data_IF_563686516577
#
_entry.id   IF_563686516577
#
_cell.length_a   1.000
_cell.length_b   1.000
_cell.length_c   1.000
_cell.angle_alpha   90.00
_cell.angle_beta   90.00
_cell.angle_gamma   90.00
#
_symmetry.space_group_name_H-M   'P 1'
#
loop_
_entity.id
_entity.type
_entity.pdbx_description
1 polymer ?
#
# COMPACT_ATOMS: atom_id res chain seq x y z
N UNK A 1 -44.59 -1.29 -81.11
CA UNK A 1 -44.97 -2.83 -81.16
C UNK A 1 -43.71 -3.62 -81.35
N UNK A 2 -42.51 -3.73 -80.57
CA UNK A 2 -41.40 -4.91 -80.59
C UNK A 2 -41.45 -5.50 -79.20
N UNK A 3 -41.65 -6.69 -79.37
CA UNK A 3 -41.29 -7.63 -78.26
C UNK A 3 -40.11 -8.29 -78.02
N UNK A 4 -39.24 -7.90 -76.88
CA UNK A 4 -38.35 -8.28 -76.50
C UNK A 4 -38.15 -9.57 -75.62
N UNK A 5 -37.44 -10.36 -76.35
CA UNK A 5 -37.49 -11.73 -75.50
C UNK A 5 -36.29 -11.99 -74.52
N UNK A 6 -36.86 -12.16 -72.88
CA UNK A 6 -35.93 -12.48 -71.98
C UNK A 6 -35.02 -13.76 -71.96
N UNK A 7 -33.90 -13.92 -71.97
CA UNK A 7 -33.43 -15.50 -72.00
C UNK A 7 -33.33 -15.78 -70.51
N UNK A 8 -33.76 -16.59 -69.87
CA UNK A 8 -33.31 -17.60 -69.02
C UNK A 8 -31.97 -18.05 -69.06
N UNK A 9 -30.90 -17.64 -68.10
CA UNK A 9 -29.72 -18.49 -68.34
C UNK A 9 -29.73 -19.05 -66.69
N UNK A 10 -29.52 -20.42 -66.73
CA UNK A 10 -29.72 -21.53 -65.26
C UNK A 10 -28.17 -20.74 -64.02
N UNK A 11 -28.73 -20.42 -63.19
CA UNK A 11 -27.86 -20.69 -62.24
C UNK A 11 -27.95 -22.08 -61.83
N UNK A 12 -26.07 -22.27 -61.80
CA UNK A 12 -25.55 -23.54 -61.61
C UNK A 12 -24.94 -23.19 -60.24
N UNK A 13 -25.71 -23.51 -59.24
CA UNK A 13 -25.01 -23.35 -57.65
C UNK A 13 -24.02 -24.37 -57.57
N UNK A 14 -22.71 -23.83 -57.15
CA UNK A 14 -22.12 -24.17 -56.68
C UNK A 14 -21.70 -24.69 -55.16
N UNK A 15 -21.67 -25.70 -54.81
CA UNK A 15 -21.21 -26.26 -53.25
C UNK A 15 -20.24 -25.44 -53.14
N UNK A 16 -20.41 -24.86 -52.03
CA UNK A 16 -18.61 -24.32 -51.15
C UNK A 16 -19.13 -25.46 -50.20
N UNK A 17 -17.15 -26.08 -50.16
CA UNK A 17 -17.17 -27.08 -48.63
C UNK A 17 -16.77 -25.89 -47.56
N UNK A 18 -17.51 -25.37 -46.85
CA UNK A 18 -16.60 -24.74 -46.00
C UNK A 18 -15.73 -26.24 -45.30
N UNK A 19 -14.80 -26.09 -45.39
CA UNK A 19 -13.61 -27.08 -44.42
C UNK A 19 -13.31 -25.84 -43.07
N UNK A 20 -14.09 -25.69 -42.29
CA UNK A 20 -14.22 -25.51 -41.25
C UNK A 20 -12.95 -26.29 -40.39
N UNK A 21 -11.76 -25.86 -39.93
CA UNK A 21 -10.67 -26.35 -38.82
C UNK A 21 -10.91 -25.51 -37.80
N UNK A 22 -11.90 -26.19 -36.90
CA UNK A 22 -12.42 -26.53 -35.41
C UNK A 22 -10.96 -26.45 -34.89
N UNK A 23 -10.41 -25.21 -34.60
CA UNK A 23 -8.97 -25.59 -33.63
C UNK A 23 -9.69 -25.72 -32.01
N UNK A 24 -9.63 -27.28 -31.56
CA UNK A 24 -10.54 -27.24 -30.26
C UNK A 24 -8.83 -27.18 -29.38
N UNK A 25 -8.91 -25.44 -28.97
CA UNK A 25 -8.41 -25.63 -27.34
C UNK A 25 -8.76 -26.20 -26.62
N UNK A 26 -7.79 -27.31 -26.18
CA UNK A 26 -8.26 -28.26 -25.49
C UNK A 26 -7.91 -27.38 -24.05
N UNK A 27 -8.61 -26.99 -22.98
CA UNK A 27 -8.72 -26.39 -21.85
C UNK A 27 -8.22 -27.55 -21.15
N UNK A 28 -6.74 -27.80 -20.48
CA UNK A 28 -6.48 -28.24 -19.30
C UNK A 28 -6.94 -28.13 -18.31
N UNK A 29 -7.99 -28.58 -17.44
CA UNK A 29 -9.11 -28.16 -16.56
C UNK A 29 -7.67 -28.92 -15.93
N UNK A 30 -6.91 -27.65 -14.69
CA UNK A 30 -5.80 -27.84 -13.79
C UNK A 30 -6.35 -28.13 -12.52
N UNK A 31 -6.81 -29.40 -11.95
CA UNK A 31 -7.26 -29.51 -10.99
C UNK A 31 -6.85 -29.33 -9.94
N UNK A 32 -6.90 -28.02 -9.27
CA UNK A 32 -6.63 -27.15 -7.82
C UNK A 32 -6.44 -28.23 -6.69
N UNK A 33 -7.67 -29.13 -6.65
CA UNK A 33 -7.99 -29.92 -5.31
C UNK A 33 -6.79 -30.86 -4.95
N UNK A 34 -6.03 -31.37 -6.29
CA UNK A 34 -4.77 -32.17 -6.17
C UNK A 34 -3.73 -31.58 -4.99
N UNK A 35 -3.63 -30.33 -5.94
CA UNK A 35 -2.04 -29.72 -4.79
C UNK A 35 -2.89 -29.21 -3.54
N UNK A 36 -3.52 -29.09 -3.40
CA UNK A 36 -4.34 -28.60 -1.91
C UNK A 36 -3.97 -29.83 -1.13
N UNK A 37 -4.36 -31.39 -1.66
CA UNK A 37 -4.35 -32.61 -0.60
C UNK A 37 -2.36 -32.85 -0.78
N UNK A 38 -1.94 -32.52 -1.61
CA UNK A 38 -0.54 -32.68 -1.39
C UNK A 38 0.17 -31.93 -0.36
N UNK A 39 -0.12 -30.52 -0.09
CA UNK A 39 -0.03 -29.86 0.40
C UNK A 39 -0.10 -30.10 1.95
N UNK A 40 -1.10 -30.51 2.20
CA UNK A 40 -2.37 -31.43 3.62
C UNK A 40 -1.60 -31.81 4.15
N UNK A 41 -0.75 -32.37 3.30
CA UNK A 41 0.13 -34.68 4.19
C UNK A 41 1.64 -33.96 4.78
N UNK A 42 2.29 -32.79 3.98
CA UNK A 42 3.71 -32.96 4.21
C UNK A 42 3.87 -31.64 5.53
N UNK A 43 2.62 -31.37 6.30
CA UNK A 43 3.14 -30.01 7.61
C UNK A 43 2.51 -30.01 8.68
N UNK A 44 1.77 -31.52 8.82
CA UNK A 44 0.69 -31.67 10.03
C UNK A 44 1.50 -31.81 11.48
N UNK A 45 2.99 -31.81 11.87
CA UNK A 45 3.69 -31.82 13.44
C UNK A 45 5.00 -31.34 13.85
N UNK A 46 5.60 -30.87 12.17
CA UNK A 46 6.77 -30.11 12.40
C UNK A 46 6.85 -28.89 12.33
N UNK A 47 5.99 -27.81 11.89
CA UNK A 47 5.81 -26.46 12.08
C UNK A 47 5.21 -26.02 12.94
N UNK A 48 4.25 -26.74 14.11
CA UNK A 48 3.86 -26.18 15.37
C UNK A 48 5.05 -25.55 16.59
N UNK A 49 5.88 -26.65 15.71
CA UNK A 49 7.33 -26.37 17.33
C UNK A 49 7.78 -25.20 16.89
N UNK A 50 8.29 -25.28 15.66
CA UNK A 50 8.80 -23.85 14.59
C UNK A 50 8.59 -22.29 14.87
N UNK A 51 7.49 -22.47 15.47
CA UNK A 51 6.87 -21.57 15.52
C UNK A 51 6.21 -20.55 16.97
N UNK A 52 6.95 -21.12 18.17
CA UNK A 52 6.54 -21.25 19.28
C UNK A 52 8.19 -20.35 19.37
N UNK A 53 8.03 -18.70 20.00
CA UNK A 53 9.06 -18.43 19.69
C UNK A 53 9.43 -17.08 18.62
N UNK A 54 8.57 -17.27 17.65
CA UNK A 54 8.76 -16.39 16.14
C UNK A 54 8.28 -15.20 16.24
N UNK A 55 8.75 -14.17 16.56
CA UNK A 55 7.93 -12.57 16.79
C UNK A 55 7.46 -12.49 14.99
N UNK A 56 5.98 -12.06 15.15
CA UNK A 56 5.65 -12.00 13.99
C UNK A 56 5.72 -10.30 13.69
N UNK A 57 5.68 -10.10 12.55
CA UNK A 57 6.07 -8.42 12.25
C UNK A 57 5.01 -7.87 11.04
N UNK A 58 4.59 -7.40 11.17
CA UNK A 58 3.07 -6.91 10.12
C UNK A 58 3.61 -5.71 9.25
N UNK A 59 3.03 -4.77 8.30
CA UNK A 59 3.20 -3.78 7.81
C UNK A 59 1.77 -3.58 6.75
N UNK A 60 1.82 -1.88 6.63
CA UNK A 60 1.27 -1.15 6.50
C UNK A 60 1.39 -1.40 4.70
N UNK A 61 0.46 -1.99 3.95
CA UNK A 61 0.79 -1.95 1.97
C UNK A 61 0.88 -1.09 1.56
N UNK A 62 1.94 -0.44 1.11
CA UNK A 62 2.37 0.43 0.58
C UNK A 62 2.78 0.75 -0.67
N UNK A 63 3.36 0.00 -1.32
CA UNK A 63 4.06 -0.34 -2.88
C UNK A 63 3.43 -1.24 -3.15
N UNK A 64 2.74 -2.46 -2.32
CA UNK A 64 2.08 -3.49 -2.76
C UNK A 64 2.77 -4.66 -2.28
N UNK A 65 2.31 -5.82 -2.22
CA UNK A 65 2.36 -7.07 -1.43
C UNK A 65 3.68 -7.85 -1.76
N UNK A 66 4.18 -7.83 -3.20
CA UNK A 66 5.34 -8.56 -3.60
C UNK A 66 6.64 -7.90 -2.89
N UNK A 67 6.45 -6.60 -3.35
CA UNK A 67 7.36 -5.09 -3.01
C UNK A 67 7.82 -5.19 -1.47
N UNK A 68 6.78 -4.69 -0.86
CA UNK A 68 7.28 -4.65 0.29
C UNK A 68 7.46 -5.88 1.29
N UNK A 69 6.93 -6.69 0.93
CA UNK A 69 7.88 -8.20 1.62
C UNK A 69 9.27 -8.28 1.25
N UNK A 70 9.73 -7.92 -0.27
CA UNK A 70 10.97 -7.81 -0.98
C UNK A 70 11.64 -6.56 -0.06
N UNK A 71 11.34 -5.35 0.31
CA UNK A 71 11.84 -4.50 0.99
C UNK A 71 12.48 -4.86 2.93
N UNK A 72 11.15 -5.64 3.19
CA UNK A 72 11.15 -5.50 4.79
C UNK A 72 11.93 -6.88 5.21
N UNK A 73 11.88 -8.32 4.28
CA UNK A 73 12.22 -9.57 4.34
C UNK A 73 14.20 -9.01 5.10
N UNK A 74 15.17 -8.31 4.29
CA UNK A 74 16.31 -7.94 4.59
C UNK A 74 16.80 -6.99 6.13
N UNK A 75 15.25 -6.31 5.91
CA UNK A 75 15.18 -5.57 7.35
C UNK A 75 15.08 -6.47 8.95
N UNK A 76 13.86 -7.67 8.52
CA UNK A 76 13.79 -8.72 9.51
C UNK A 76 14.85 -9.61 9.72
N UNK A 77 16.06 -9.62 9.03
CA UNK A 77 17.41 -10.21 9.36
C UNK A 77 17.87 -9.62 9.91
N UNK A 78 17.99 -8.39 9.70
CA UNK A 78 18.69 -7.28 10.56
C UNK A 78 18.31 -7.57 11.80
N UNK A 79 17.03 -7.28 12.10
CA UNK A 79 16.17 -7.29 13.74
C UNK A 79 16.96 -8.77 13.96
N UNK A 80 16.45 -9.88 13.53
CA UNK A 80 17.10 -10.69 14.01
C UNK A 80 18.28 -11.21 14.25
N UNK A 81 19.71 -10.29 13.96
CA UNK A 81 20.95 -10.24 13.42
C UNK A 81 21.21 -9.79 15.38
N UNK A 82 20.23 -9.22 15.56
CA UNK A 82 20.66 -7.81 16.42
C UNK A 82 20.21 -7.58 17.93
N UNK A 83 18.70 -8.22 17.73
CA UNK A 83 18.12 -8.44 18.87
C UNK A 83 18.19 -9.72 19.34
N UNK A 84 18.52 -10.73 18.87
CA UNK A 84 18.52 -12.21 19.63
C UNK A 84 17.10 -12.94 19.50
N UNK A 85 16.18 -12.67 18.52
CA UNK A 85 14.71 -12.79 18.65
C UNK A 85 14.50 -13.38 16.87
N UNK A 86 14.09 -14.10 16.49
CA UNK A 86 13.67 -14.69 15.73
C UNK A 86 11.95 -13.92 14.77
N UNK A 87 12.46 -13.39 13.89
CA UNK A 87 10.85 -12.74 12.98
C UNK A 87 10.63 -13.40 12.02
N UNK A 88 8.99 -13.61 11.61
CA UNK A 88 8.57 -13.79 9.98
C UNK A 88 7.49 -12.74 10.18
N UNK A 89 7.11 -12.59 8.60
CA UNK A 89 6.00 -11.76 8.15
C UNK A 89 4.93 -11.96 8.43
N UNK A 90 3.80 -11.57 8.97
CA UNK A 90 2.99 -11.75 8.85
C UNK A 90 2.07 -10.62 8.03
N UNK A 91 2.17 -11.50 7.03
CA UNK A 91 1.44 -10.70 5.32
C UNK A 91 -0.33 -10.65 6.17
N UNK A 92 -0.79 -9.57 5.36
CA UNK A 92 -2.44 -9.10 5.56
C UNK A 92 -2.82 -9.06 4.27
N UNK A 93 -3.92 -9.43 4.05
CA UNK A 93 -4.75 -8.88 2.59
C UNK A 93 -4.97 -7.15 2.16
N UNK A 94 -5.72 -7.04 3.38
CA UNK A 94 -6.54 -6.03 3.36
C UNK A 94 -5.40 -5.14 4.55
N UNK A 95 -5.29 -3.74 3.56
CA UNK A 95 -4.56 -2.97 4.94
C UNK A 95 -5.09 -2.77 6.73
N UNK A 96 -6.61 -2.45 6.45
CA UNK A 96 -7.19 -2.74 7.55
C UNK A 96 -6.90 -4.09 8.79
N UNK A 97 -6.49 -5.06 8.31
CA UNK A 97 -6.20 -6.02 9.08
C UNK A 97 -4.87 -5.90 10.35
N UNK A 98 -4.04 -5.07 9.59
CA UNK A 98 -2.81 -4.96 10.27
C UNK A 98 -2.93 -4.35 11.41
N UNK A 99 -3.63 -3.22 11.88
CA UNK A 99 -4.30 -2.77 13.12
C UNK A 99 -4.92 -4.00 14.32
N UNK A 100 -6.29 -4.66 13.58
CA UNK A 100 -6.79 -5.51 14.29
C UNK A 100 -5.52 -6.68 14.75
N UNK A 101 -4.50 -7.25 13.63
CA UNK A 101 -3.54 -8.17 14.06
C UNK A 101 -2.50 -7.70 14.85
N UNK A 102 -2.31 -6.47 15.00
CA UNK A 102 -1.38 -6.23 16.17
C UNK A 102 -1.92 -6.16 17.20
N UNK A 103 -3.56 -5.52 17.39
CA UNK A 103 -4.40 -5.14 18.72
C UNK A 103 -4.33 -6.68 19.36
N UNK A 104 -5.04 -8.01 18.18
CA UNK A 104 -5.28 -8.82 19.12
C UNK A 104 -3.94 -9.84 19.11
N UNK A 105 -2.39 -9.42 19.17
CA UNK A 105 -1.00 -10.54 19.06
C UNK A 105 -1.14 -11.06 18.28
N UNK A 106 -1.45 -11.01 17.45
CA UNK A 106 -1.65 -11.87 16.16
C UNK A 106 -0.52 -11.53 15.15
N UNK A 107 0.18 -10.61 15.52
CA UNK A 107 1.35 -9.35 15.15
C UNK A 107 1.89 -8.89 16.31
N UNK A 108 3.16 -9.24 16.51
CA UNK A 108 4.11 -8.44 17.59
C UNK A 108 4.75 -7.09 17.55
N UNK A 109 4.63 -7.46 16.35
CA UNK A 109 5.43 -5.74 15.64
C UNK A 109 4.93 -5.57 14.61
N UNK A 110 4.51 -4.05 13.90
CA UNK A 110 4.09 -3.41 12.82
C UNK A 110 4.67 -2.09 12.89
N UNK A 111 5.09 -2.34 11.33
CA UNK A 111 5.22 -0.87 10.62
C UNK A 111 3.92 -0.20 10.14
N UNK A 112 3.60 0.86 10.74
CA UNK A 112 2.49 1.85 10.71
C UNK A 112 2.36 2.69 10.05
N UNK A 113 1.44 3.31 9.19
CA UNK A 113 1.23 4.91 9.46
C UNK A 113 0.56 5.39 10.81
N UNK A 114 0.72 6.72 10.74
CA UNK A 114 0.18 7.41 12.23
C UNK A 114 -1.35 7.29 11.90
N UNK A 115 -2.14 7.40 11.28
CA UNK A 115 -3.56 6.78 11.57
C UNK A 115 -3.56 5.79 12.46
N UNK A 116 -3.04 4.72 11.42
CA UNK A 116 -3.03 3.29 11.98
C UNK A 116 -2.42 3.05 13.26
N UNK A 117 -1.52 3.49 13.37
CA UNK A 117 -0.62 3.54 14.94
C UNK A 117 -1.39 4.51 15.66
N UNK A 118 -2.48 5.15 15.30
CA UNK A 118 -3.47 6.34 16.37
C UNK A 118 -4.84 5.08 16.98
N UNK A 119 -5.03 4.26 15.93
CA UNK A 119 -5.94 3.62 16.14
C UNK A 119 -5.80 2.38 16.70
N UNK A 120 -4.21 1.43 16.56
CA UNK A 120 -3.97 0.72 17.50
C UNK A 120 -3.77 0.88 18.57
N UNK A 121 -3.47 2.02 18.97
CA UNK A 121 -3.30 2.80 20.48
C UNK A 121 -4.82 2.76 21.24
N UNK A 122 -5.42 3.35 20.54
CA UNK A 122 -6.65 4.06 21.02
C UNK A 122 -7.44 2.72 21.30
N UNK A 123 -7.73 1.83 20.02
CA UNK A 123 -8.57 0.83 20.43
C UNK A 123 -8.09 -0.32 20.77
N UNK A 124 -6.80 -0.85 21.27
CA UNK A 124 -6.16 -2.05 21.61
C UNK A 124 -5.44 -1.84 22.58
N UNK A 125 -4.90 -0.75 22.89
CA UNK A 125 -3.72 -0.38 23.96
C UNK A 125 -2.58 -1.28 23.09
N UNK A 126 -2.41 -0.59 21.80
CA UNK A 126 -0.67 -1.05 21.11
C UNK A 126 0.33 0.47 21.67
N UNK A 127 1.51 -0.36 21.69
CA UNK A 127 2.46 0.81 21.87
C UNK A 127 3.15 1.59 20.12
N UNK A 128 3.60 2.37 20.38
CA UNK A 128 4.81 3.07 19.60
C UNK A 128 6.38 2.77 19.99
N UNK A 129 7.13 2.09 19.21
CA UNK A 129 8.93 2.12 19.88
C UNK A 129 9.31 3.58 19.45
N UNK A 130 9.50 3.55 17.87
CA UNK A 130 9.52 4.57 17.32
C UNK A 130 9.40 5.49 16.04
N UNK A 131 9.83 6.61 15.69
CA UNK A 131 9.82 6.99 14.49
C UNK A 131 10.88 6.96 13.40
N UNK A 132 10.06 6.63 12.37
CA UNK A 132 11.05 7.00 10.71
C UNK A 132 11.63 7.86 10.34
N UNK A 133 12.72 8.27 10.39
CA UNK A 133 13.78 9.34 9.47
C UNK A 133 13.65 9.35 8.23
N UNK A 134 12.87 10.30 7.48
CA UNK A 134 12.82 10.84 6.49
C UNK A 134 14.12 11.00 5.42
N UNK A 135 14.20 11.07 3.67
CA UNK A 135 15.71 11.25 3.47
C UNK A 135 16.43 12.76 3.95
N UNK A 136 15.90 13.29 5.05
CA UNK A 136 16.84 14.75 5.16
C UNK A 136 16.92 14.50 6.87
N UNK A 137 16.44 12.89 7.44
CA UNK A 137 16.84 12.44 8.74
C UNK A 137 16.18 13.34 10.06
N UNK A 138 14.63 13.68 9.46
CA UNK A 138 13.57 14.32 9.91
C UNK A 138 12.83 13.56 10.32
N UNK A 139 11.68 12.97 11.55
CA UNK A 139 10.89 12.20 11.60
C UNK A 139 9.71 12.73 11.08
N UNK A 140 9.51 12.86 10.16
CA UNK A 140 8.01 13.66 9.26
C UNK A 140 7.96 13.05 7.90
N UNK A 141 6.73 13.33 7.39
CA UNK A 141 6.85 13.33 5.76
C UNK A 141 6.00 14.03 5.09
N UNK A 142 5.80 14.17 3.69
CA UNK A 142 4.18 14.91 3.35
C UNK A 142 3.46 14.01 2.88
N UNK A 143 2.19 14.44 2.47
CA UNK A 143 1.19 14.11 1.37
C UNK A 143 1.15 14.41 0.40
N UNK A 144 1.81 14.66 -0.84
CA UNK A 144 1.01 15.05 -2.26
C UNK A 144 0.10 15.03 -2.71
N UNK A 145 -0.28 15.63 -3.57
CA UNK A 145 -1.64 15.76 -4.33
C UNK A 145 -0.88 16.07 -5.58
N UNK A 146 -1.44 15.23 -6.87
CA UNK A 146 -1.11 15.05 -8.01
C UNK A 146 -1.74 14.86 -9.20
N UNK A 147 -1.36 15.14 -10.49
CA UNK A 147 -2.17 14.81 -11.99
C UNK A 147 -1.09 14.58 -13.03
N UNK A 148 -1.61 13.64 -13.99
CA UNK A 148 -1.02 13.73 -15.26
C UNK A 148 -0.17 15.03 -15.29
N UNK A 149 0.97 14.71 -16.09
CA UNK A 149 2.08 15.92 -16.50
C UNK A 149 0.95 16.67 -17.46
N UNK A 150 0.14 16.53 -18.12
CA UNK A 150 -0.04 16.97 -19.59
C UNK A 150 -1.77 17.63 -19.34
N UNK A 151 -2.07 17.50 -17.68
CA UNK A 151 -3.87 17.93 -17.59
C UNK A 151 -3.83 18.99 -17.32
N UNK A 152 -4.65 19.66 -17.29
CA UNK A 152 -5.20 20.87 -17.31
C UNK A 152 -5.00 21.75 -15.93
N UNK A 153 -5.28 20.94 -15.07
CA UNK A 153 -5.73 21.24 -13.58
C UNK A 153 -3.97 21.74 -13.41
N UNK A 154 -4.10 22.60 -12.65
CA UNK A 154 -3.04 23.65 -11.81
C UNK A 154 -2.90 23.30 -10.26
N UNK A 155 -3.99 23.46 -9.80
CA UNK A 155 -4.09 23.59 -8.28
C UNK A 155 -5.32 22.93 -7.46
N UNK A 156 -5.80 23.20 -6.39
CA UNK A 156 -6.54 22.35 -5.72
C UNK A 156 -7.87 22.81 -6.36
N UNK A 157 -8.30 23.99 -6.49
CA UNK A 157 -9.35 24.95 -6.37
C UNK A 157 -9.95 23.58 -8.20
N UNK A 158 -8.94 23.68 -9.02
CA UNK A 158 -9.37 23.21 -10.39
C UNK A 158 -10.24 21.41 -10.09
N UNK A 159 -9.95 21.18 -9.13
CA UNK A 159 -10.68 19.63 -8.27
C UNK A 159 -11.81 20.15 -8.39
N UNK A 160 -12.42 20.72 -8.15
CA UNK A 160 -14.17 21.31 -8.22
C UNK A 160 -14.86 20.62 -9.53
N UNK A 161 -15.44 18.91 -9.07
CA UNK A 161 -16.05 18.61 -10.53
C UNK A 161 -15.56 17.40 -10.78
N UNK A 162 -13.87 17.27 -10.69
CA UNK A 162 -13.38 16.32 -10.95
C UNK A 162 -13.14 14.96 -10.20
N UNK A 163 -12.67 14.47 -10.83
CA UNK A 163 -12.75 12.28 -10.19
C UNK A 163 -11.36 12.45 -8.99
N UNK A 164 -11.18 11.76 -7.93
CA UNK A 164 -9.84 12.16 -7.22
C UNK A 164 -9.84 10.67 -6.77
N UNK A 165 -8.77 9.89 -6.52
CA UNK A 165 -8.24 8.89 -6.12
C UNK A 165 -7.67 9.05 -4.92
N UNK A 166 -8.45 8.23 -3.73
CA UNK A 166 -7.04 8.31 -2.63
C UNK A 166 -6.61 6.72 -2.58
N UNK A 167 -5.65 6.47 -1.87
CA UNK A 167 -4.95 5.29 -1.23
C UNK A 167 -6.40 4.49 -0.78
N UNK A 168 -5.69 3.88 0.69
CA UNK A 168 -6.49 3.59 1.53
C UNK A 168 -7.28 4.22 2.56
N UNK A 169 -8.48 3.73 2.91
CA UNK A 169 -9.45 4.51 3.83
C UNK A 169 -8.45 5.32 5.21
N UNK A 170 -7.72 4.17 5.73
CA UNK A 170 -6.60 4.68 6.90
C UNK A 170 -5.59 5.47 6.35
N UNK A 171 -4.89 5.12 5.24
CA UNK A 171 -3.93 6.14 4.85
C UNK A 171 -3.90 7.00 5.54
N UNK A 172 -2.42 7.40 6.23
CA UNK A 172 -2.10 8.87 6.58
C UNK A 172 -2.36 10.02 5.45
N UNK A 173 -1.20 9.79 4.38
CA UNK A 173 -0.54 10.22 3.47
C UNK A 173 -1.73 9.98 1.61
N UNK A 174 -2.35 9.12 1.74
CA UNK A 174 -2.91 8.42 0.92
C UNK A 174 -4.63 8.87 0.99
N UNK A 175 -4.93 9.32 2.10
CA UNK A 175 -6.18 9.68 2.54
C UNK A 175 -6.56 10.97 3.73
N UNK A 176 -6.19 10.47 4.64
CA UNK A 176 -6.79 11.85 5.50
C UNK A 176 -6.10 13.40 5.07
N UNK A 177 -4.78 13.44 5.15
CA UNK A 177 -3.65 14.55 5.01
C UNK A 177 -4.58 15.35 3.47
N UNK A 178 -4.50 14.34 2.16
CA UNK A 178 -5.23 14.84 1.11
C UNK A 178 -6.49 15.83 1.69
N UNK A 179 -7.40 15.10 2.00
CA UNK A 179 -8.61 15.07 2.22
C UNK A 179 -8.89 16.47 3.16
N UNK A 180 -7.83 16.55 3.93
CA UNK A 180 -7.52 17.72 4.80
C UNK A 180 -7.38 19.15 4.00
N UNK A 181 -6.23 18.68 2.81
CA UNK A 181 -6.22 19.59 1.96
C UNK A 181 -7.13 20.30 0.99
N UNK A 182 -7.91 19.05 0.85
CA UNK A 182 -9.17 19.52 -0.22
C UNK A 182 -9.93 20.55 0.34
N UNK A 183 -10.38 19.94 1.71
CA UNK A 183 -11.39 21.24 2.59
C UNK A 183 -10.66 22.45 2.97
N UNK A 184 -9.31 22.18 3.21
CA UNK A 184 -8.73 23.68 3.50
C UNK A 184 -8.68 24.57 2.40
N UNK A 185 -8.79 23.64 1.16
CA UNK A 185 -9.10 24.33 0.09
C UNK A 185 -10.63 24.87 -1.02
N UNK A 186 -11.31 24.58 0.39
CA UNK A 186 -12.80 24.80 -0.20
C UNK A 186 -13.60 23.47 -0.49
N UNK A 187 -12.59 22.39 -1.12
CA UNK A 187 -13.24 21.40 -1.62
C UNK A 187 -13.73 20.05 -0.96
N UNK A 188 -15.03 19.85 -0.69
CA UNK A 188 -15.43 18.67 0.09
C UNK A 188 -15.54 17.39 -1.03
N UNK A 189 -15.87 16.40 -0.19
CA UNK A 189 -15.90 14.71 -0.88
C UNK A 189 -17.15 15.47 -2.05
N UNK A 190 -18.64 16.04 -1.25
CA UNK A 190 -19.28 16.08 -2.06
C UNK A 190 -19.34 17.39 -3.33
N UNK A 191 -18.31 17.96 -3.36
CA UNK A 191 -17.98 19.08 -4.60
C UNK A 191 -17.10 18.30 -5.90
N UNK A 192 -16.41 17.07 -5.51
CA UNK A 192 -16.38 15.99 -6.58
C UNK A 192 -16.99 15.34 -7.19
N UNK A 193 -16.48 15.08 -8.68
CA UNK A 193 -17.27 14.18 -9.64
C UNK A 193 -17.58 13.24 -9.21
N UNK A 194 -16.52 12.14 -8.63
CA UNK A 194 -16.21 10.90 -7.53
C UNK A 194 -15.04 10.59 -7.16
N UNK A 195 -15.34 10.12 -6.46
CA UNK A 195 -13.71 9.44 -5.49
C UNK A 195 -14.03 8.00 -5.36
N UNK A 196 -12.94 7.41 -5.74
CA UNK A 196 -12.51 5.96 -4.85
C UNK A 196 -11.49 5.68 -4.03
N UNK A 197 -11.04 4.52 -3.03
CA UNK A 197 -9.76 4.02 -2.53
C UNK A 197 -9.52 2.61 -2.90
N UNK A 198 -8.25 3.14 -3.72
CA UNK A 198 -7.58 2.06 -4.32
C UNK A 198 -6.66 1.25 -4.07
N UNK A 199 -6.30 1.22 -2.47
CA UNK A 199 -5.99 0.33 -1.76
C UNK A 199 -4.40 0.80 -1.25
N UNK A 200 -3.96 1.24 -1.95
CA UNK A 200 -2.09 1.77 -2.04
C UNK A 200 -1.59 3.00 -2.75
N UNK A 201 -0.92 3.51 -2.62
CA UNK A 201 -0.08 4.70 -2.92
C UNK A 201 0.16 4.14 -4.92
N UNK A 202 0.66 3.22 -4.96
CA UNK A 202 1.10 2.56 -6.36
C UNK A 202 -0.09 2.30 -7.18
N UNK A 203 -1.28 1.90 -6.80
CA UNK A 203 -2.36 1.78 -7.12
C UNK A 203 -3.10 3.22 -7.33
N UNK A 204 -2.72 4.45 -6.52
CA UNK A 204 -3.30 5.22 -6.78
C UNK A 204 -2.71 5.86 -7.73
N UNK A 205 -1.34 6.02 -7.55
CA UNK A 205 -0.49 6.75 -9.01
C UNK A 205 -0.89 6.23 -10.36
N UNK A 206 -0.97 4.58 -10.27
CA UNK A 206 -1.52 3.80 -11.21
C UNK A 206 -2.80 4.29 -12.43
N UNK A 207 -4.09 4.47 -11.24
CA UNK A 207 -5.24 4.72 -11.74
C UNK A 207 -5.11 6.56 -12.23
N UNK A 208 -4.55 7.03 -11.52
CA UNK A 208 -4.54 8.76 -12.29
C UNK A 208 -3.61 8.69 -13.67
N UNK A 209 -2.57 8.12 -13.96
CA UNK A 209 -1.95 7.25 -14.92
C UNK A 209 -2.61 7.28 -16.17
N UNK A 210 -3.58 6.11 -15.94
CA UNK A 210 -3.96 5.67 -16.68
C UNK A 210 -5.21 6.02 -17.26
N UNK A 211 -5.25 7.52 -16.53
CA UNK A 211 -6.64 8.25 -16.85
C UNK A 211 -8.26 8.25 -16.26
N UNK A 212 -8.05 7.11 -15.29
CA UNK A 212 -9.19 6.98 -14.72
C UNK A 212 -9.51 7.97 -13.17
N UNK A 213 -8.97 8.81 -13.46
CA UNK A 213 -8.93 9.91 -12.34
C UNK A 213 -8.00 10.87 -13.04
N UNK A 214 -8.80 11.95 -12.20
CA UNK A 214 -8.38 13.09 -12.65
C UNK A 214 -6.43 13.77 -11.65
N UNK A 215 -6.50 13.28 -10.55
CA UNK A 215 -5.75 13.37 -9.51
C UNK A 215 -5.99 12.62 -8.67
N UNK A 216 -5.16 12.37 -7.62
CA UNK A 216 -4.79 11.63 -6.45
C UNK A 216 -3.88 12.09 -5.26
N UNK A 217 -4.01 11.04 -4.26
CA UNK A 217 -3.23 11.53 -3.09
C UNK A 217 -2.39 10.45 -2.76
N UNK A 218 -1.09 10.74 -2.47
CA UNK A 218 0.17 9.84 -2.68
C UNK A 218 1.54 10.17 -1.52
N UNK A 219 2.19 9.33 -1.18
CA UNK A 219 3.23 9.52 -0.25
C UNK A 219 4.28 10.24 -0.78
N UNK A 220 5.19 11.09 -0.35
CA UNK A 220 6.24 12.36 -1.29
C UNK A 220 7.58 11.19 -1.58
N UNK A 221 7.69 10.17 -1.47
CA UNK A 221 8.93 9.38 -1.82
C UNK A 221 8.23 9.30 -3.28
N UNK A 222 7.10 9.06 -3.39
CA UNK A 222 7.07 8.08 -4.74
C UNK A 222 6.43 9.86 -5.55
N UNK A 223 5.79 10.05 -4.80
CA UNK A 223 5.65 11.62 -6.14
C UNK A 223 7.27 12.17 -6.71
N UNK A 224 8.01 11.95 -5.70
CA UNK A 224 9.54 12.29 -6.05
C UNK A 224 10.06 11.60 -6.92
N UNK A 225 9.67 10.25 -7.30
CA UNK A 225 10.32 9.42 -7.92
C UNK A 225 9.33 9.47 -9.60
N UNK A 226 8.08 9.39 -9.76
CA UNK A 226 7.41 10.28 -10.56
C UNK A 226 7.77 10.71 -11.52
N UNK A 227 8.13 12.35 -10.35
CA UNK A 227 7.82 13.65 -10.92
C UNK A 227 9.38 13.20 -11.82
N UNK A 228 10.64 12.71 -11.32
CA UNK A 228 11.50 12.86 -11.31
C UNK A 228 11.76 11.65 -12.99
N UNK A 229 10.40 10.94 -13.54
CA UNK A 229 10.29 9.93 -14.18
C UNK A 229 9.67 11.07 -15.63
N UNK A 230 8.88 11.97 -15.03
CA UNK A 230 8.33 12.43 -16.33
C UNK A 230 6.69 12.62 -16.27
N UNK A 231 6.21 11.92 -15.20
CA UNK A 231 5.05 11.28 -15.30
C UNK A 231 3.93 12.12 -15.10
N UNK A 232 3.90 12.90 -13.97
CA UNK A 232 3.00 13.26 -13.02
C UNK A 232 3.21 15.19 -12.75
N UNK A 233 2.35 15.74 -12.38
CA UNK A 233 2.68 17.36 -12.65
C UNK A 233 2.37 17.41 -10.76
N UNK A 234 3.01 18.06 -10.11
CA UNK A 234 2.14 18.03 -8.19
C UNK A 234 1.65 19.08 -7.90
N UNK A 235 0.31 18.98 -7.43
CA UNK A 235 -0.14 20.26 -7.66
C UNK A 235 -0.40 20.95 -6.10
N UNK A 236 -0.24 20.02 -5.43
CA UNK A 236 -0.38 20.13 -4.12
C UNK A 236 0.64 19.58 -3.60
N UNK A 237 1.42 19.81 -2.06
CA UNK A 237 2.37 19.45 -1.03
C UNK A 237 1.78 20.06 0.72
N UNK A 238 1.56 19.12 1.28
CA UNK A 238 1.35 18.78 2.74
C UNK A 238 2.20 20.03 3.29
N UNK A 239 2.00 20.43 4.91
CA UNK A 239 3.00 20.07 5.68
C UNK A 239 3.34 18.94 6.17
N UNK A 240 4.54 19.31 7.21
CA UNK A 240 4.96 17.95 7.58
C UNK A 240 3.62 17.51 8.30
N UNK A 241 4.21 16.19 8.79
CA UNK A 241 2.99 15.46 9.36
C UNK A 241 4.27 14.20 9.81
N UNK A 242 4.08 13.60 11.04
CA UNK A 242 4.90 12.64 11.71
C UNK A 242 5.02 11.56 10.80
N UNK A 243 6.33 11.01 10.38
CA UNK A 243 6.34 10.39 9.88
C UNK A 243 5.88 8.62 9.90
N UNK A 244 5.85 7.65 9.65
CA UNK A 244 6.00 5.69 10.17
C UNK A 244 6.00 5.58 11.31
N UNK A 245 5.64 4.62 12.16
CA UNK A 245 6.39 3.99 13.04
C UNK A 245 6.13 2.55 13.41
N UNK A 246 7.16 2.49 13.80
CA UNK A 246 6.93 0.80 14.43
C UNK A 246 6.47 0.62 16.01
N UNK A 247 5.27 -0.16 15.29
CA UNK A 247 4.33 0.23 16.61
C UNK A 247 4.89 -1.60 17.77
N UNK A 248 3.80 -1.75 18.63
CA UNK A 248 3.95 -3.43 19.19
C UNK A 248 2.81 -3.61 19.83
N UNK A 249 2.19 -5.16 20.03
CA UNK A 249 1.23 -5.13 20.72
C UNK A 249 1.20 -5.38 22.23
N UNK A 250 0.32 -4.93 23.16
CA UNK A 250 0.86 -4.73 24.12
C UNK A 250 0.79 -6.65 24.78
N UNK A 251 0.86 -7.05 24.19
CA UNK A 251 1.26 -8.76 24.77
C UNK A 251 2.69 -9.32 24.66
N UNK A 252 3.09 -7.85 23.88
CA UNK A 252 4.70 -8.28 23.69
C UNK A 252 5.47 -8.48 25.36
N UNK A 253 6.35 -9.24 25.64
CA UNK A 253 6.81 -9.25 26.44
C UNK A 253 8.55 -7.53 26.92
N UNK A 254 8.19 -7.16 27.97
CA UNK A 254 8.42 -5.85 27.97
C UNK A 254 10.43 -5.63 27.52
N UNK A 255 10.83 -7.12 27.94
CA UNK A 255 12.66 -7.07 28.01
C UNK A 255 12.68 -7.34 26.02
N UNK A 256 11.94 -8.18 25.33
CA UNK A 256 11.90 -7.82 24.27
C UNK A 256 11.65 -6.70 23.10
N UNK A 257 10.64 -6.15 23.73
CA UNK A 257 10.17 -4.79 23.20
C UNK A 257 11.64 -3.73 23.71
N UNK A 258 11.97 -3.90 24.99
CA UNK A 258 13.31 -3.04 24.74
C UNK A 258 14.75 -3.16 24.16
N UNK A 259 14.72 -4.82 24.01
CA UNK A 259 15.85 -5.47 23.00
C UNK A 259 16.08 -4.75 21.20
N UNK A 260 14.26 -4.97 20.97
CA UNK A 260 14.02 -4.47 19.36
C UNK A 260 14.17 -3.19 19.41
N UNK A 261 13.76 -2.28 20.31
CA UNK A 261 13.78 -0.93 20.43
C UNK A 261 15.22 -0.56 20.16
N UNK A 262 16.11 -0.62 21.16
CA UNK A 262 17.61 -0.71 21.24
C UNK A 262 18.17 -0.95 19.66
N UNK A 263 17.85 -2.16 19.19
CA UNK A 263 18.01 -2.82 17.53
C UNK A 263 17.73 -1.39 16.62
N UNK A 264 16.36 -0.94 16.72
CA UNK A 264 15.79 0.20 15.95
C UNK A 264 16.61 0.87 15.96
N UNK A 265 16.81 1.83 17.13
CA UNK A 265 17.77 2.97 17.00
C UNK A 265 18.85 2.79 16.62
N UNK A 266 19.70 1.73 16.64
CA UNK A 266 20.98 1.44 16.17
C UNK A 266 20.61 0.97 14.37
N UNK A 267 20.03 1.49 13.87
CA UNK A 267 19.40 0.54 12.51
C UNK A 267 20.46 2.32 11.70
N UNK A 268 21.25 1.47 10.89
CA UNK A 268 21.81 2.61 9.78
C UNK A 268 22.00 2.17 8.70
N UNK A 269 20.82 2.62 7.81
CA UNK A 269 20.25 1.98 6.98
C UNK A 269 21.57 2.82 5.38
N UNK A 270 21.72 3.44 5.96
CA UNK A 270 22.64 4.50 4.59
C UNK A 270 23.92 4.17 4.59
N UNK A 271 24.62 3.52 6.02
CA UNK A 271 25.99 3.10 6.08
C UNK A 271 26.30 1.96 6.29
N UNK A 272 26.46 1.69 7.58
CA UNK A 272 27.02 -0.03 7.73
C UNK A 272 25.76 -1.49 7.42
N UNK A 273 24.40 -0.73 7.45
CA UNK A 273 23.75 -2.05 6.95
C UNK A 273 22.79 -1.96 5.84
N UNK A 274 23.50 -0.64 4.82
CA UNK A 274 23.08 -0.50 3.50
C UNK A 274 23.11 -1.72 2.47
N UNK A 275 24.37 -2.20 2.34
CA UNK A 275 24.50 -3.63 1.89
C UNK A 275 23.56 -4.65 2.24
N UNK A 276 22.54 -4.86 3.50
CA UNK A 276 22.11 -6.35 3.39
C UNK A 276 20.49 -5.70 3.07
N UNK A 277 20.36 -4.46 2.88
CA UNK A 277 18.78 -3.86 2.50
C UNK A 277 18.56 -3.84 0.85
N UNK A 278 17.49 -3.90 0.37
CA UNK A 278 16.91 -3.88 -1.09
C UNK A 278 15.87 -2.68 -1.07
N UNK A 279 15.73 -1.78 -1.45
CA UNK A 279 15.33 -0.46 -1.93
C UNK A 279 14.22 0.35 -0.41
N UNK A 280 15.46 0.11 0.38
CA UNK A 280 14.95 0.27 1.62
C UNK A 280 14.53 1.89 1.79
N UNK A 281 15.44 2.76 0.48
CA UNK A 281 15.29 4.24 0.11
C UNK A 281 13.57 4.15 -0.23
N UNK A 282 13.06 3.32 -0.50
CA UNK A 282 11.36 3.87 -1.27
C UNK A 282 10.45 3.73 -0.03
N UNK A 283 10.87 3.29 1.10
CA UNK A 283 10.09 3.39 2.41
C UNK A 283 10.07 5.08 2.84
N UNK A 284 9.15 5.19 3.81
CA UNK A 284 8.97 6.39 4.80
C UNK A 284 10.18 6.04 5.61
N UNK A 285 11.06 5.44 5.99
CA UNK A 285 12.14 5.27 6.84
C UNK A 285 13.54 4.97 6.62
N UNK A 286 14.10 5.69 5.04
CA UNK A 286 15.31 5.91 4.59
C UNK A 286 16.62 5.83 5.39
N UNK A 287 16.40 6.75 6.36
CA UNK A 287 17.51 7.30 7.56
C UNK A 287 17.19 6.57 8.82
N UNK A 288 16.45 5.12 8.94
CA UNK A 288 16.82 4.43 10.18
C UNK A 288 15.91 5.14 11.03
N UNK A 289 15.52 5.43 12.30
CA UNK A 289 14.62 5.18 12.89
C UNK A 289 15.48 6.76 14.60
N UNK A 290 14.64 7.56 14.73
CA UNK A 290 14.68 8.52 16.43
C UNK A 290 13.54 7.55 17.32
N UNK A 291 13.56 8.46 18.31
CA UNK A 291 12.65 8.00 19.86
C UNK A 291 11.05 8.33 19.18
N UNK A 292 10.54 7.48 19.89
CA UNK A 292 8.95 8.09 19.41
C UNK A 292 8.58 9.49 20.53
N UNK A 293 7.75 10.19 20.26
CA UNK A 293 7.16 11.38 20.96
C UNK A 293 5.88 11.03 20.32
N UNK A 294 4.94 11.04 21.74
CA UNK A 294 3.48 11.03 21.55
C UNK A 294 2.94 11.55 21.20
N UNK A 295 3.24 13.33 21.59
CA UNK A 295 2.90 14.71 21.37
C UNK A 295 2.73 15.21 19.85
N UNK A 296 3.37 14.48 19.01
CA UNK A 296 3.33 14.41 17.69
C UNK A 296 2.11 13.89 17.29
N UNK A 297 1.39 12.62 17.49
CA UNK A 297 0.28 12.08 17.35
C UNK A 297 -0.99 12.91 17.63
N UNK A 298 -1.11 14.29 18.16
CA UNK A 298 -2.30 14.88 18.62
C UNK A 298 -3.13 15.19 17.62
N UNK A 299 -2.52 16.06 16.50
CA UNK A 299 -2.74 16.01 15.29
C UNK A 299 -3.66 14.92 14.53
N UNK A 300 -3.13 14.17 14.29
CA UNK A 300 -3.33 12.85 13.38
C UNK A 300 -5.11 12.19 13.83
N UNK A 301 -4.64 12.14 15.50
CA UNK A 301 -5.53 11.58 16.43
C UNK A 301 -6.99 12.54 16.26
N UNK A 302 -7.00 13.74 16.34
CA UNK A 302 -7.95 14.80 16.11
C UNK A 302 -8.71 14.19 14.54
N UNK A 303 -7.72 14.42 14.10
CA UNK A 303 -8.25 14.08 11.95
C UNK A 303 -8.88 12.96 12.07
N UNK A 304 -8.30 11.68 12.78
CA UNK A 304 -9.15 10.34 12.86
C UNK A 304 -10.25 10.84 13.13
N UNK A 305 -10.80 10.77 14.58
CA UNK A 305 -11.97 11.27 14.91
C UNK A 305 -12.77 12.15 14.01
N UNK A 306 -12.22 13.49 13.45
CA UNK A 306 -12.91 14.31 12.61
C UNK A 306 -13.66 13.11 11.41
N UNK A 307 -12.90 12.26 10.64
CA UNK A 307 -13.09 11.48 9.73
C UNK A 307 -14.04 10.26 10.17
N UNK A 308 -14.53 9.90 11.31
CA UNK A 308 -14.97 8.65 11.63
C UNK A 308 -13.98 7.39 11.53
N UNK A 309 -13.08 7.43 11.51
CA UNK A 309 -12.54 6.25 12.07
C UNK A 309 -11.80 6.21 13.57
N UNK A 310 -12.38 6.95 14.34
CA UNK A 310 -12.57 6.88 15.77
C UNK A 310 -13.91 7.17 16.31
N UNK A 311 -14.36 6.75 17.14
CA UNK A 311 -15.85 7.19 17.32
C UNK A 311 -15.74 7.21 18.78
#
# INVERSE_FOLDING_TARGET
MKLRFFRLLPFILLPFLLCGCEDREVSKKVSLERRIKTAERDNGTDNLQADAGTLKFGFDLRLGPKEDVRIYLPFLKYLEQNSGNRFSIRFTEKYEDTVENLGNGITHFAALGPVNCVLAKEKYGAGCLVMGLNSEGKPEYRAVIFTKIDSPIKNLKDLKGKTFAFGDRRSTQGHIIPRKMLENAGITLANLKGYSFTGSHTNTARAVLNGEYDAGGIQDNLAKRLVKEGNIKVIAVSKPYPSSLICYSKYVDPLIIKAVKSTLLSFDPKNSHRKQLVDWDKTEMPNGFTEFNSATLEEIKTLTYKYGLLK
#
